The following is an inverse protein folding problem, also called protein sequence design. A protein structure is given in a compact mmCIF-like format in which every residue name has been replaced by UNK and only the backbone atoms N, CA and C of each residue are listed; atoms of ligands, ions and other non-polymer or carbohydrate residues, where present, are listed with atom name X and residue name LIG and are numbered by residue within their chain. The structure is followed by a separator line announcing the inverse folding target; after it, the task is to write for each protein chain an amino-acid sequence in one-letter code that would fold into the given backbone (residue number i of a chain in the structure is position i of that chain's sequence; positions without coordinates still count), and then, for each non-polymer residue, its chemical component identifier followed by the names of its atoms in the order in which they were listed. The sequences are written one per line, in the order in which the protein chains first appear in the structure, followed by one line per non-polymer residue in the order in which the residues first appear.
data_IF_210446358301
#
_entry.id   IF_210446358301
#
_cell.length_a   1.000
_cell.length_b   1.000
_cell.length_c   1.000
_cell.angle_alpha   90.00
_cell.angle_beta   90.00
_cell.angle_gamma   90.00
#
_symmetry.space_group_name_H-M   'P 1'
#
loop_
_entity.id
_entity.type
_entity.pdbx_description
1 polymer ?
#
# COMPACT_ATOMS: atom_id res chain seq x y z
N UNK A 1 29.78 -4.89 22.42
CA UNK A 1 28.75 -4.10 22.23
C UNK A 1 28.08 -5.11 21.60
N UNK A 2 27.43 -5.97 22.50
CA UNK A 2 26.30 -6.79 21.23
C UNK A 2 24.76 -6.27 20.76
N UNK A 3 24.35 -6.03 19.67
CA UNK A 3 23.47 -5.54 19.09
C UNK A 3 22.40 -6.55 19.27
N UNK A 4 21.21 -6.41 20.07
CA UNK A 4 20.51 -7.41 19.82
C UNK A 4 19.44 -7.30 18.57
N UNK A 5 19.91 -8.27 17.90
CA UNK A 5 18.75 -8.08 16.48
C UNK A 5 17.70 -8.97 16.95
N UNK A 6 16.15 -8.62 16.51
CA UNK A 6 15.29 -9.32 16.85
C UNK A 6 14.60 -9.77 15.29
N UNK A 7 14.48 -11.39 15.76
CA UNK A 7 14.54 -11.77 14.81
C UNK A 7 13.12 -11.74 13.84
N UNK A 8 12.85 -11.33 13.12
CA UNK A 8 11.68 -11.21 12.07
C UNK A 8 10.70 -12.85 11.76
N UNK A 9 11.13 -13.64 12.55
CA UNK A 9 10.66 -15.00 11.79
C UNK A 9 9.48 -14.89 13.75
N UNK A 10 10.16 -14.20 14.48
CA UNK A 10 9.14 -14.02 15.81
C UNK A 10 8.31 -13.38 15.82
N UNK A 11 7.91 -12.42 14.95
CA UNK A 11 6.95 -11.52 14.43
C UNK A 11 5.60 -12.66 14.32
N UNK A 12 4.14 -11.99 15.48
CA UNK A 12 2.98 -13.08 15.09
C UNK A 12 2.34 -11.73 14.49
N UNK A 13 1.26 -12.59 13.93
CA UNK A 13 -0.49 -11.16 13.43
C UNK A 13 -0.28 -11.10 15.05
N UNK A 14 -0.73 -9.67 14.83
CA UNK A 14 -1.47 -8.98 15.65
C UNK A 14 -2.96 -8.41 15.17
N UNK A 15 -4.04 -8.65 16.08
CA UNK A 15 -5.50 -7.78 15.70
C UNK A 15 -5.23 -6.47 15.81
N UNK A 16 -5.27 -5.61 15.43
CA UNK A 16 -5.34 -4.32 15.55
C UNK A 16 -6.76 -3.32 15.47
N UNK A 17 -7.13 -3.45 16.97
CA UNK A 17 -8.35 -2.41 17.01
C UNK A 17 -8.30 -0.98 17.76
N UNK A 18 -7.05 -0.54 17.63
CA UNK A 18 -6.94 1.40 17.69
C UNK A 18 -7.16 1.73 16.76
N UNK A 19 -7.27 3.16 16.98
CA UNK A 19 -7.18 3.97 15.91
C UNK A 19 -6.63 4.01 14.44
N UNK A 20 -5.19 3.36 14.34
CA UNK A 20 -4.57 2.89 13.73
C UNK A 20 -3.10 2.62 14.28
N UNK A 21 -2.21 2.26 12.98
CA UNK A 21 -2.73 1.16 11.71
C UNK A 21 -3.66 0.11 11.51
N UNK A 22 -4.33 -0.40 10.78
CA UNK A 22 -4.98 -1.36 10.45
C UNK A 22 -4.87 -2.64 10.42
N UNK A 23 -5.06 -3.77 10.37
CA UNK A 23 -4.60 -5.37 9.94
C UNK A 23 -4.57 -5.30 8.39
N UNK A 24 -3.42 -5.36 7.54
CA UNK A 24 -3.28 -5.46 5.83
C UNK A 24 -3.72 -7.04 5.56
N UNK A 25 -4.84 -7.11 4.38
CA UNK A 25 -4.74 -7.88 3.92
C UNK A 25 -4.09 -8.83 3.39
N UNK A 26 -4.02 -10.36 3.84
CA UNK A 26 -2.62 -11.12 3.07
C UNK A 26 -2.59 -10.97 1.22
N UNK A 27 -3.19 -9.98 0.54
CA UNK A 27 -3.09 -10.22 -0.83
C UNK A 27 -2.55 -8.73 -0.97
N UNK A 28 -2.46 -7.46 -0.08
CA UNK A 28 -1.47 -6.34 -0.36
C UNK A 28 -0.19 -6.89 0.71
N UNK A 29 0.24 -7.70 1.19
CA UNK A 29 1.78 -7.93 1.35
C UNK A 29 2.36 -8.36 0.28
N UNK A 30 1.12 -9.70 -0.38
CA UNK A 30 1.81 -10.36 -1.65
C UNK A 30 1.89 -9.12 -2.78
N UNK A 31 1.79 -8.04 -2.57
CA UNK A 31 1.42 -7.00 -3.54
C UNK A 31 2.85 -6.30 -3.71
N UNK A 32 3.16 -5.68 -2.37
CA UNK A 32 3.80 -5.10 -1.96
C UNK A 32 5.46 -6.29 -2.07
N UNK A 33 5.44 -7.06 -1.86
CA UNK A 33 6.90 -8.49 -2.08
C UNK A 33 7.08 -8.17 -3.64
N UNK A 34 6.10 -7.53 -4.23
CA UNK A 34 6.62 -8.00 -5.67
C UNK A 34 8.09 -7.28 -6.40
N UNK A 35 8.18 -7.35 -7.69
CA UNK A 35 9.77 -6.51 -7.82
C UNK A 35 9.50 -5.35 -8.42
N UNK A 36 9.93 -4.32 -7.79
CA UNK A 36 9.72 -2.73 -8.10
C UNK A 36 10.43 -2.77 -9.79
N UNK A 37 9.20 -1.57 -10.22
CA UNK A 37 9.06 -1.46 -11.87
C UNK A 37 9.46 0.30 -11.79
N UNK A 38 9.81 0.19 -13.03
CA UNK A 38 10.04 2.21 -13.37
C UNK A 38 9.05 3.02 -13.21
N UNK A 39 9.24 4.63 -13.14
CA UNK A 39 7.94 5.11 -13.18
C UNK A 39 7.57 5.90 -14.18
N UNK A 40 8.48 4.99 -15.59
CA UNK A 40 7.30 5.31 -16.68
C UNK A 40 7.31 3.85 -17.47
N UNK A 41 7.47 2.58 -16.70
CA UNK A 41 6.94 1.64 -17.33
C UNK A 41 5.43 1.46 -17.54
N UNK A 42 5.19 1.01 -18.70
CA UNK A 42 3.00 1.11 -19.27
C UNK A 42 2.83 0.02 -18.45
N UNK A 43 2.99 -0.49 -17.30
CA UNK A 43 2.81 -1.36 -16.42
C UNK A 43 2.14 -0.35 -14.99
N UNK A 44 3.39 0.61 -14.98
CA UNK A 44 3.28 1.15 -13.65
C UNK A 44 2.18 2.41 -13.77
N UNK A 45 2.13 3.02 -15.24
CA UNK A 45 0.91 3.69 -15.35
C UNK A 45 -0.25 3.71 -15.86
N UNK A 46 -0.77 1.85 -15.88
CA UNK A 46 -1.89 1.51 -16.16
C UNK A 46 -2.14 1.25 -14.88
N UNK A 47 -1.72 0.48 -13.77
CA UNK A 47 -1.91 0.73 -12.26
C UNK A 47 -2.17 1.41 -11.58
N UNK A 48 -1.37 3.06 -12.19
CA UNK A 48 -2.05 4.28 -11.24
C UNK A 48 -3.25 4.96 -12.06
N UNK A 49 -3.53 4.73 -12.99
CA UNK A 49 -4.68 4.55 -14.00
C UNK A 49 -6.23 4.40 -13.43
N UNK A 50 -5.97 2.96 -12.91
CA UNK A 50 -6.99 2.16 -12.00
C UNK A 50 -6.91 2.78 -11.18
N UNK A 51 -6.08 3.34 -10.08
CA UNK A 51 -5.81 3.49 -9.20
C UNK A 51 -7.12 4.86 -8.71
N UNK A 52 -6.43 5.77 -9.98
CA UNK A 52 -7.45 7.20 -9.77
C UNK A 52 -8.54 6.88 -10.27
N UNK A 53 -9.07 5.51 -11.03
CA UNK A 53 -10.41 5.63 -10.90
C UNK A 53 -11.16 5.18 -9.51
N UNK A 54 -10.44 4.35 -8.98
CA UNK A 54 -10.96 3.25 -7.97
C UNK A 54 -11.54 4.76 -6.81
N UNK A 55 -10.06 5.29 -6.29
CA UNK A 55 -10.27 6.54 -5.90
C UNK A 55 -11.32 7.66 -6.05
N UNK A 56 -11.98 7.90 -7.57
CA UNK A 56 -12.84 8.36 -7.84
C UNK A 56 -14.23 7.89 -7.33
N UNK A 57 -14.34 6.79 -7.43
CA UNK A 57 -15.55 6.45 -6.89
C UNK A 57 -15.28 6.31 -5.42
N UNK A 58 -14.18 6.07 -4.76
CA UNK A 58 -14.61 5.74 -3.08
C UNK A 58 -14.61 7.38 -2.56
N UNK A 59 -14.17 8.16 -3.64
CA UNK A 59 -14.30 9.76 -2.98
C UNK A 59 -15.86 10.33 -3.81
N UNK A 60 -16.30 9.85 -4.17
CA UNK A 60 -17.75 10.28 -5.20
C UNK A 60 -17.10 11.36 -5.62
N UNK A 61 -16.59 11.60 -6.66
CA UNK A 61 -16.07 12.74 -7.08
C UNK A 61 -15.96 12.23 -8.87
N UNK A 62 -15.82 13.18 -9.84
CA UNK A 62 -15.49 13.15 -11.40
C UNK A 62 -14.07 14.09 -11.67
N UNK A 63 -13.53 14.34 -10.33
CA UNK A 63 -12.40 14.91 -10.73
C UNK A 63 -11.38 14.10 -11.30
N UNK A 64 -10.88 14.65 -12.51
CA UNK A 64 -9.57 14.07 -13.29
C UNK A 64 -8.57 14.26 -12.76
N UNK A 65 -8.23 14.93 -11.78
CA UNK A 65 -6.99 15.45 -11.12
C UNK A 65 -7.43 14.77 -10.11
N UNK A 66 -7.74 13.41 -10.04
CA UNK A 66 -7.82 12.92 -8.39
C UNK A 66 -6.06 12.06 -8.71
N UNK A 67 -5.29 12.00 -7.29
CA UNK A 67 -4.07 11.55 -7.17
C UNK A 67 -3.86 10.83 -5.83
N UNK A 68 -2.96 9.55 -6.21
CA UNK A 68 -2.99 8.97 -5.24
C UNK A 68 -2.01 9.29 -4.38
N UNK A 69 -1.59 10.28 -2.80
CA UNK A 69 -0.75 10.81 -2.39
C UNK A 69 -0.53 10.53 -0.78
N UNK A 70 0.46 10.47 -0.13
CA UNK A 70 0.28 10.34 1.08
C UNK A 70 -0.38 11.06 1.61
N UNK A 71 -1.05 11.13 3.06
CA UNK A 71 -2.32 12.04 3.03
C UNK A 71 -1.75 13.00 4.29
N UNK A 72 0.00 13.10 4.99
CA UNK A 72 0.47 13.97 5.44
C UNK A 72 1.27 14.72 4.87
#
# INVERSE_FOLDING_TARGET
MAHHFYSLDQLRETLLMGPGPSCIPPQVYDAIARPTIGHLDPRFIRIMDDIKAMLREVMNTTNVMTLPMSGT
#
